data_IF_031027059328
#
_entry.id   IF_031027059328
#
_cell.length_a   1.000
_cell.length_b   1.000
_cell.length_c   1.000
_cell.angle_alpha   90.00
_cell.angle_beta   90.00
_cell.angle_gamma   90.00
#
_symmetry.space_group_name_H-M   'P 1'
#
loop_
_entity.id
_entity.type
_entity.pdbx_description
1 polymer ?
#
# COMPACT_ATOMS: atom_id res chain seq x y z
N UNK A 1 8.76 -7.72 18.39
CA UNK A 1 9.19 -6.59 19.40
C UNK A 1 9.86 -5.52 18.87
N UNK A 2 9.79 -4.54 18.76
CA UNK A 2 10.28 -3.37 18.20
C UNK A 2 11.33 -3.14 19.06
N UNK A 3 12.66 -2.42 18.84
CA UNK A 3 13.64 -2.65 18.50
C UNK A 3 13.64 -0.40 18.83
N UNK A 4 13.76 -0.18 19.72
CA UNK A 4 13.28 1.65 18.96
C UNK A 4 14.91 2.45 19.93
N UNK A 5 15.57 3.26 18.51
CA UNK A 5 16.77 3.80 18.80
C UNK A 5 16.51 5.22 18.62
N UNK A 6 16.77 6.36 19.20
CA UNK A 6 16.11 7.47 19.18
C UNK A 6 17.20 8.62 19.03
N UNK A 7 17.19 9.25 17.86
CA UNK A 7 17.27 10.73 17.90
C UNK A 7 17.09 11.32 16.59
N UNK A 8 16.27 12.46 17.03
CA UNK A 8 15.09 12.71 16.02
C UNK A 8 14.39 12.02 15.91
N UNK A 9 13.08 11.95 16.35
CA UNK A 9 11.94 10.70 15.91
C UNK A 9 11.11 10.86 15.25
N UNK A 10 11.72 10.21 13.56
CA UNK A 10 11.41 10.25 12.26
C UNK A 10 11.18 8.77 13.03
N UNK A 11 9.28 8.38 12.63
CA UNK A 11 8.95 6.91 13.26
C UNK A 11 8.62 6.59 11.42
N UNK A 12 9.52 5.64 11.12
CA UNK A 12 9.75 4.75 9.67
C UNK A 12 8.27 3.88 9.91
N UNK A 13 7.37 3.94 9.17
CA UNK A 13 6.08 3.30 9.13
C UNK A 13 6.30 2.19 7.97
N UNK A 14 6.79 1.50 8.08
CA UNK A 14 7.32 0.07 6.68
C UNK A 14 5.70 -0.61 6.46
N UNK A 15 5.19 -0.93 5.35
CA UNK A 15 4.28 -2.29 4.91
C UNK A 15 4.73 -3.13 5.55
N UNK A 16 3.42 -4.36 5.76
CA UNK A 16 4.29 -5.85 5.90
C UNK A 16 2.96 -6.58 5.29
N UNK A 17 3.79 -7.98 4.59
CA UNK A 17 2.64 -8.19 3.79
C UNK A 17 1.31 -8.87 5.09
N UNK A 18 0.46 -8.93 3.98
CA UNK A 18 -1.35 -9.01 4.54
C UNK A 18 -2.05 -7.74 4.78
N UNK A 19 -1.14 -6.14 4.60
CA UNK A 19 -1.65 -5.56 5.48
C UNK A 19 -2.40 -4.75 3.87
N UNK A 20 -3.20 -4.08 4.18
CA UNK A 20 -4.16 -2.90 2.65
C UNK A 20 -3.19 -1.67 3.10
N UNK A 21 -3.07 -1.07 1.67
CA UNK A 21 -2.41 0.63 1.97
C UNK A 21 -2.96 1.37 0.79
N UNK A 22 -3.09 2.72 0.95
CA UNK A 22 -3.80 3.67 0.17
C UNK A 22 -2.35 4.31 -0.35
N UNK A 23 -1.90 3.58 -1.55
CA UNK A 23 -0.83 4.23 -2.48
C UNK A 23 -1.17 5.44 -3.30
N UNK A 24 -0.49 6.47 -3.40
CA UNK A 24 -0.58 7.46 -4.60
C UNK A 24 -0.18 6.95 -5.75
N UNK A 25 -0.94 7.41 -6.49
CA UNK A 25 -1.08 7.27 -8.09
C UNK A 25 0.53 7.96 -8.68
N UNK A 26 0.01 9.42 -8.34
CA UNK A 26 1.06 10.27 -8.81
C UNK A 26 1.48 10.62 -7.35
N UNK A 27 3.19 10.25 -7.28
CA UNK A 27 3.64 10.82 -6.59
C UNK A 27 4.83 11.87 -7.10
N UNK A 28 4.89 12.90 -6.75
CA UNK A 28 5.39 14.12 -6.67
C UNK A 28 5.48 15.25 -5.64
N UNK A 29 5.96 15.60 -5.24
CA UNK A 29 6.08 16.94 -3.76
C UNK A 29 4.98 18.19 -4.11
N UNK A 30 4.22 18.27 -5.33
CA UNK A 30 3.77 19.25 -5.85
C UNK A 30 1.84 19.11 -5.78
N UNK A 31 1.68 18.68 -5.27
CA UNK A 31 0.22 17.69 -5.49
C UNK A 31 -1.19 18.53 -5.06
N UNK A 32 -1.54 19.76 -6.05
CA UNK A 32 -3.41 19.52 -5.72
C UNK A 32 -3.88 19.20 -5.41
N UNK A 33 -4.65 19.22 -4.57
CA UNK A 33 -6.16 18.61 -3.78
C UNK A 33 -6.49 18.37 -5.34
N UNK A 34 -7.71 17.07 -5.48
CA UNK A 34 -7.80 16.20 -4.13
C UNK A 34 -6.80 15.19 -4.55
N UNK A 35 -6.07 14.40 -3.67
CA UNK A 35 -5.29 13.32 -4.11
C UNK A 35 -5.51 12.05 -4.08
N UNK A 36 -5.20 11.62 -5.66
CA UNK A 36 -5.93 10.14 -5.64
C UNK A 36 -4.39 8.99 -5.63
N UNK A 37 -5.41 7.91 -4.82
CA UNK A 37 -4.85 6.64 -4.24
C UNK A 37 -5.43 5.56 -4.89
N UNK A 38 -4.90 4.40 -5.01
CA UNK A 38 -5.55 3.28 -5.31
C UNK A 38 -4.89 2.54 -3.83
N UNK A 39 -6.24 1.48 -3.50
CA UNK A 39 -5.68 0.62 -2.07
C UNK A 39 -5.15 -0.80 -3.02
N UNK A 40 -4.52 -0.90 -2.05
CA UNK A 40 -2.95 -1.93 -2.69
C UNK A 40 -3.31 -2.98 -1.08
N UNK A 41 -3.22 -4.33 -1.40
CA UNK A 41 -2.72 -5.38 -0.46
C UNK A 41 -1.47 -5.95 -0.79
N UNK A 42 -0.52 -5.64 0.61
CA UNK A 42 1.41 -6.37 0.14
C UNK A 42 1.11 -7.73 0.08
N UNK A 43 1.96 -8.15 -0.76
CA UNK A 43 1.89 -9.70 -1.17
C UNK A 43 3.69 -10.37 -0.36
N UNK A 44 4.32 -9.08 -0.50
CA UNK A 44 5.79 -9.44 -0.08
C UNK A 44 6.05 -8.72 1.11
N UNK A 45 7.44 -8.98 1.85
CA UNK A 45 8.22 -8.25 2.78
C UNK A 45 9.04 -7.40 1.81
N UNK A 46 9.42 -6.33 2.31
CA UNK A 46 9.94 -5.13 1.97
C UNK A 46 11.43 -5.64 1.57
N UNK A 47 12.33 -5.86 0.11
CA UNK A 47 12.98 -6.21 -0.05
C UNK A 47 14.29 -4.99 -0.21
N UNK A 48 15.41 -4.82 -0.09
CA UNK A 48 16.03 -3.82 -0.47
C UNK A 48 16.12 -3.59 -1.85
N UNK A 49 16.30 -4.61 -2.69
CA UNK A 49 17.10 -4.44 -4.36
C UNK A 49 16.10 -4.91 -5.09
N UNK A 50 14.84 -5.22 -4.78
CA UNK A 50 13.33 -5.43 -5.73
C UNK A 50 12.47 -4.75 -5.15
N UNK A 51 12.61 -4.14 -3.81
CA UNK A 51 11.25 -3.39 -3.38
C UNK A 51 10.25 -4.18 -2.56
N UNK A 52 9.12 -3.50 -2.93
CA UNK A 52 8.05 -4.62 -1.81
C UNK A 52 6.97 -4.83 -2.88
N UNK A 53 6.17 -6.17 -2.85
CA UNK A 53 5.08 -6.67 -4.21
C UNK A 53 3.91 -6.54 -3.26
N UNK A 54 2.81 -5.93 -4.24
CA UNK A 54 1.76 -5.03 -3.95
C UNK A 54 0.43 -6.09 -5.00
N UNK A 55 -0.65 -6.11 -4.44
CA UNK A 55 -1.61 -6.57 -5.62
C UNK A 55 -3.09 -5.53 -5.35
N UNK A 56 -3.26 -5.12 -6.22
CA UNK A 56 -4.63 -3.77 -6.31
C UNK A 56 -5.92 -4.37 -6.20
N UNK A 57 -6.49 -3.39 -5.46
CA UNK A 57 -7.85 -3.68 -5.44
C UNK A 57 -8.57 -3.05 -5.98
N UNK A 58 -9.69 -3.74 -6.45
CA UNK A 58 -11.03 -2.65 -7.21
C UNK A 58 -11.63 -2.47 -6.49
N UNK A 59 -12.53 -1.30 -6.86
CA UNK A 59 -14.08 -0.91 -5.88
C UNK A 59 -14.74 -1.65 -6.36
N UNK A 60 -15.22 -2.38 -5.90
CA UNK A 60 -17.15 -3.24 -6.02
C UNK A 60 -17.89 -2.33 -6.60
N UNK A 61 -18.23 -2.66 -7.72
CA UNK A 61 -19.59 -1.87 -8.23
C UNK A 61 -20.43 -1.71 -7.03
N UNK A 62 -21.47 -0.47 -7.15
CA UNK A 62 -22.53 -0.37 -6.25
C UNK A 62 -21.98 -0.13 -4.48
N UNK A 63 -20.86 0.04 -4.38
CA UNK A 63 -20.48 0.00 -2.59
C UNK A 63 -19.17 1.48 -3.08
N UNK A 64 -19.49 1.68 -2.32
CA UNK A 64 -18.85 3.25 -2.21
C UNK A 64 -17.25 2.93 -1.24
N UNK A 65 -17.08 2.15 -0.40
CA UNK A 65 -16.00 1.88 0.52
C UNK A 65 -15.62 0.07 0.53
N UNK A 66 -16.14 -0.36 -0.46
CA UNK A 66 -15.68 -2.23 -0.84
C UNK A 66 -15.07 -2.31 -1.45
N UNK A 67 -13.75 -3.17 -1.58
CA UNK A 67 -12.75 -2.83 -2.48
C UNK A 67 -12.71 -4.84 -2.59
N UNK A 68 -12.05 -5.42 -3.76
CA UNK A 68 -11.96 -6.76 -3.56
C UNK A 68 -10.41 -6.73 -4.52
N UNK A 69 -10.23 -8.32 -4.36
CA UNK A 69 -8.82 -8.37 -5.61
C UNK A 69 -9.64 -8.53 -7.08
N UNK A 70 -9.13 -7.74 -7.72
CA UNK A 70 -9.35 -7.55 -9.21
C UNK A 70 -8.97 -8.60 -9.73
N UNK A 71 -9.97 -9.98 -10.38
CA UNK A 71 -9.24 -11.10 -10.27
C UNK A 71 -9.37 -11.17 -12.38
N UNK A 72 -9.25 -10.26 -13.19
CA UNK A 72 -9.25 -9.95 -14.59
C UNK A 72 -7.84 -10.28 -14.75
N UNK A 73 -7.26 -11.07 -15.05
CA UNK A 73 -5.80 -11.27 -16.01
C UNK A 73 -4.78 -10.99 -14.84
N UNK A 74 -4.11 -11.54 -14.65
CA UNK A 74 -2.27 -11.99 -14.56
C UNK A 74 -1.75 -10.76 -14.34
N UNK A 75 -1.95 -9.62 -13.86
CA UNK A 75 -1.42 -8.56 -13.64
C UNK A 75 -0.97 -8.13 -12.54
N UNK A 76 -1.70 -8.64 -11.64
CA UNK A 76 -1.14 -7.71 -10.18
C UNK A 76 -0.38 -7.83 -9.31
N UNK A 77 0.75 -8.34 -9.46
CA UNK A 77 2.00 -8.30 -8.05
C UNK A 77 3.37 -7.59 -8.59
N UNK A 78 2.39 -6.09 -8.89
CA UNK A 78 3.58 -4.85 -8.67
C UNK A 78 4.39 -5.05 -7.47
N UNK A 79 5.78 -4.76 -8.45
CA UNK A 79 6.83 -4.47 -7.15
C UNK A 79 7.02 -3.10 -7.59
N UNK A 80 6.84 -2.35 -6.19
CA UNK A 80 7.10 -1.08 -5.86
C UNK A 80 8.77 -0.49 -5.38
N UNK A 81 9.72 0.20 -5.85
CA UNK A 81 11.08 -0.14 -5.84
C UNK A 81 10.89 0.49 -4.44
N UNK A 82 12.16 0.42 -3.94
CA UNK A 82 12.62 0.86 -1.98
C UNK A 82 12.37 1.96 -2.37
N UNK A 83 12.93 2.57 -3.20
CA UNK A 83 12.86 4.42 -3.10
C UNK A 83 11.71 4.90 -3.68
N UNK A 84 10.36 4.39 -3.72
CA UNK A 84 9.24 5.04 -3.72
C UNK A 84 8.34 4.49 -2.59
N UNK A 85 8.99 4.07 -1.79
CA UNK A 85 8.36 3.87 0.21
C UNK A 85 7.37 5.03 0.01
N UNK A 86 7.62 5.86 -0.20
CA UNK A 86 6.58 7.34 0.04
C UNK A 86 5.31 7.23 -0.37
N UNK A 87 5.53 6.79 -1.17
CA UNK A 87 3.77 6.40 -2.15
C UNK A 87 2.82 6.12 -1.22
N UNK A 88 3.40 5.00 -0.03
CA UNK A 88 2.71 4.42 0.89
C UNK A 88 2.60 5.76 1.96
N UNK A 89 0.90 5.95 1.84
CA UNK A 89 0.35 6.67 2.52
C UNK A 89 -0.13 6.68 4.19
N UNK A 90 -1.08 5.84 3.92
CA UNK A 90 -1.79 5.20 5.43
C UNK A 90 -2.07 3.26 4.91
N UNK A 91 -1.85 2.66 6.52
CA UNK A 91 -2.49 1.67 6.47
C UNK A 91 -3.59 1.48 6.75
N UNK A 92 -4.81 0.64 5.97
CA UNK A 92 -5.88 0.94 6.60
C UNK A 92 -6.05 -0.73 6.91
N UNK A 93 -6.66 -0.46 8.41
CA UNK A 93 -7.00 -1.67 9.42
C UNK A 93 -8.39 -2.36 9.39
N UNK A 94 -9.10 -1.73 7.87
CA UNK A 94 -9.64 -2.58 7.16
C UNK A 94 -9.21 -4.26 7.23
N UNK A 95 -9.44 -5.42 7.99
CA UNK A 95 -9.11 -6.22 7.97
C UNK A 95 -10.88 -6.59 7.56
N UNK A 96 -11.85 -6.98 6.44
CA UNK A 96 -12.78 -7.45 6.50
C UNK A 96 -12.49 -8.62 6.09
N UNK A 97 -12.81 -9.76 7.54
CA UNK A 97 -12.68 -10.93 7.66
C UNK A 97 -13.78 -11.34 6.64
N UNK A 98 -13.20 -12.19 5.20
CA UNK A 98 -14.53 -13.08 4.66
C UNK A 98 -13.74 -14.35 4.79
N UNK A 99 -15.27 -14.75 5.73
CA UNK A 99 -15.10 -16.38 5.93
C UNK A 99 -15.03 -16.79 4.55
#
# INVERSE_FOLDING_TARGET
MPHIRTSKKTITINPRKGETWALFRDWKPQYERPYRYDFVKIESELDSDHGIGVAYLGRVEGFTSVYEHVVQHDYFKMMIPSDEMLRFSHSSIFQIDWR
#
